data_IF_550940646962
#
_entry.id   IF_550940646962
#
_cell.length_a   1.000
_cell.length_b   1.000
_cell.length_c   1.000
_cell.angle_alpha   90.00
_cell.angle_beta   90.00
_cell.angle_gamma   90.00
#
_symmetry.space_group_name_H-M   'P 1'
#
loop_
_entity.id
_entity.type
_entity.pdbx_description
1 polymer ?
#
# COMPACT_ATOMS: atom_id res chain seq x y z
N UNK A 1 -2.31 4.16 -21.06
CA UNK A 1 -2.92 5.05 -19.90
C UNK A 1 -3.07 4.03 -18.58
N UNK A 2 -1.96 3.82 -17.54
CA UNK A 2 -1.87 3.07 -16.69
C UNK A 2 -3.22 3.64 -15.53
N UNK A 3 -4.57 3.12 -15.77
CA UNK A 3 -5.50 4.14 -14.52
C UNK A 3 -5.28 3.16 -13.46
N UNK A 4 -4.45 3.44 -12.18
CA UNK A 4 -4.20 2.88 -11.56
C UNK A 4 -5.03 2.78 -10.34
N UNK A 5 -5.84 3.88 -10.38
CA UNK A 5 -7.36 3.82 -9.65
C UNK A 5 -7.97 2.68 -9.90
N UNK A 6 -8.20 2.41 -11.12
CA UNK A 6 -9.32 1.08 -12.12
C UNK A 6 -8.63 -0.01 -11.07
N UNK A 7 -7.74 -0.43 -11.65
CA UNK A 7 -6.63 -1.29 -11.32
C UNK A 7 -6.92 -1.83 -9.29
N UNK A 8 -6.85 -0.39 -9.03
CA UNK A 8 -6.49 -0.77 -7.19
C UNK A 8 -8.17 -1.32 -7.55
N UNK A 9 -8.95 -0.38 -7.74
CA UNK A 9 -10.93 -1.02 -7.53
C UNK A 9 -11.10 -2.66 -8.05
N UNK A 10 -10.66 -2.59 -8.89
CA UNK A 10 -10.88 -4.04 -9.48
C UNK A 10 -10.40 -5.38 -8.39
N UNK A 11 -9.14 -5.14 -7.89
CA UNK A 11 -8.64 -6.03 -7.07
C UNK A 11 -9.60 -5.93 -5.17
N UNK A 12 -9.94 -5.04 -5.44
CA UNK A 12 -11.03 -4.92 -4.17
C UNK A 12 -12.06 -5.44 -4.10
N UNK A 13 -12.67 -4.93 -5.23
CA UNK A 13 -14.11 -6.15 -5.71
C UNK A 13 -14.10 -7.58 -5.70
N UNK A 14 -12.45 -7.51 -6.15
CA UNK A 14 -12.55 -9.26 -6.37
C UNK A 14 -11.87 -9.83 -5.23
N UNK A 15 -11.43 -9.25 -3.98
CA UNK A 15 -11.22 -9.86 -3.42
C UNK A 15 -12.21 -9.70 -2.12
N UNK A 16 -12.89 -8.53 -2.31
CA UNK A 16 -13.93 -8.10 -0.53
C UNK A 16 -14.90 -8.75 -1.19
N UNK A 17 -15.85 -9.07 -2.56
CA UNK A 17 -17.06 -8.77 -3.38
C UNK A 17 -17.86 -7.72 -3.25
N UNK A 18 -17.08 -6.22 -2.55
CA UNK A 18 -17.67 -5.20 -2.51
C UNK A 18 -18.32 -4.42 -3.85
N UNK A 19 -19.57 -3.76 -3.85
CA UNK A 19 -19.86 -2.64 -4.86
C UNK A 19 -18.80 -1.76 -5.12
N UNK A 20 -18.24 -1.74 -6.31
CA UNK A 20 -17.22 -0.29 -6.44
C UNK A 20 -17.93 0.57 -6.06
N UNK A 21 -19.24 1.11 -5.93
CA UNK A 21 -19.41 2.30 -5.74
C UNK A 21 -19.59 2.53 -4.07
N UNK A 22 -18.85 1.70 -3.57
CA UNK A 22 -18.62 1.97 -1.66
C UNK A 22 -17.09 2.05 -1.82
N UNK A 23 -16.24 1.68 -3.11
CA UNK A 23 -14.92 2.25 -3.29
C UNK A 23 -14.31 3.21 -3.86
N UNK A 24 -14.63 4.52 -2.50
CA UNK A 24 -14.48 5.72 -2.64
C UNK A 24 -12.85 5.84 -2.26
N UNK A 25 -12.30 6.94 -2.40
CA UNK A 25 -10.66 6.94 -2.07
C UNK A 25 -10.73 7.40 -0.65
N UNK A 26 -12.05 7.44 -0.19
CA UNK A 26 -11.80 8.05 1.32
C UNK A 26 -12.32 6.67 1.65
N UNK A 27 -12.30 5.84 1.64
CA UNK A 27 -13.28 4.46 1.95
C UNK A 27 -11.56 3.52 2.74
N UNK A 28 -11.94 3.95 4.37
CA UNK A 28 -11.36 2.94 4.61
C UNK A 28 -11.56 1.21 4.68
N UNK A 29 -10.24 0.16 4.57
CA UNK A 29 -10.76 -0.92 4.22
C UNK A 29 -11.10 -1.80 5.15
N UNK A 30 -11.03 -1.12 6.73
CA UNK A 30 -11.27 -2.20 7.32
C UNK A 30 -12.71 -1.62 8.26
N UNK A 31 -13.05 -0.30 8.35
CA UNK A 31 -14.29 0.44 8.74
C UNK A 31 -15.50 0.28 7.49
N UNK A 32 -15.34 0.70 6.41
CA UNK A 32 -15.91 0.84 5.43
C UNK A 32 -16.17 -0.28 4.47
N UNK A 33 -15.01 -1.01 4.36
CA UNK A 33 -14.92 -2.40 3.41
C UNK A 33 -15.04 -3.19 3.44
N UNK A 34 -14.85 -3.22 5.25
CA UNK A 34 -14.63 -4.42 5.99
C UNK A 34 -13.88 -5.78 5.69
N UNK A 35 -12.81 -4.94 5.45
CA UNK A 35 -11.82 -6.07 5.00
C UNK A 35 -11.07 -6.27 6.06
N UNK A 36 -10.95 -7.93 6.49
CA UNK A 36 -10.16 -8.37 7.00
C UNK A 36 -8.60 -8.32 7.44
N UNK A 37 -7.67 -8.73 8.35
CA UNK A 37 -6.37 -8.56 8.17
C UNK A 37 -5.94 -9.28 7.40
N UNK A 38 -6.60 -10.57 6.99
CA UNK A 38 -6.04 -11.24 5.46
C UNK A 38 -6.53 -10.81 4.21
N UNK A 39 -7.25 -10.26 4.25
CA UNK A 39 -8.19 -9.76 2.87
C UNK A 39 -6.71 -8.64 2.24
N UNK A 40 -6.56 -7.53 3.75
CA UNK A 40 -5.90 -6.37 3.47
C UNK A 40 -4.41 -7.34 3.04
N UNK A 41 -3.59 -8.34 3.43
CA UNK A 41 -2.57 -8.82 2.75
C UNK A 41 -2.51 -9.46 1.66
N UNK A 42 -3.59 -10.22 0.91
CA UNK A 42 -3.75 -10.57 -0.25
C UNK A 42 -3.73 -9.63 -1.08
N UNK A 43 -4.48 -8.41 -0.95
CA UNK A 43 -5.03 -7.22 -1.97
C UNK A 43 -3.56 -6.49 -2.02
N UNK A 44 -2.96 -6.67 -0.87
CA UNK A 44 -1.46 -6.10 -0.87
C UNK A 44 -0.55 -6.34 -2.08
N UNK A 45 -0.45 -8.16 -1.60
CA UNK A 45 0.15 -8.72 -2.57
C UNK A 45 0.18 -8.65 -3.84
N UNK A 46 -1.65 -8.57 -3.93
CA UNK A 46 -1.99 -8.51 -5.07
C UNK A 46 -2.31 -7.39 -6.13
N UNK A 47 -1.42 -6.26 -5.56
CA UNK A 47 -1.18 -5.08 -5.90
C UNK A 47 0.68 -4.67 -6.00
N UNK A 48 1.18 -5.67 -5.15
CA UNK A 48 2.72 -5.39 -5.31
C UNK A 48 2.98 -6.47 -6.50
N UNK A 49 2.45 -7.92 -7.22
CA UNK A 49 2.67 -8.26 -8.55
C UNK A 49 2.34 -7.85 -9.49
N UNK A 50 1.02 -7.19 -9.14
CA UNK A 50 0.28 -6.57 -10.63
C UNK A 50 0.74 -4.81 -10.89
N UNK A 51 1.64 -4.83 -9.63
CA UNK A 51 2.36 -3.25 -10.27
C UNK A 51 4.14 -3.69 -10.71
N UNK A 52 4.09 -4.55 -10.14
CA UNK A 52 5.80 -4.98 -9.96
C UNK A 52 6.06 -3.88 -9.09
N UNK A 53 5.87 -4.36 -7.64
CA UNK A 53 6.21 -3.02 -6.59
C UNK A 53 6.40 -3.95 -5.60
N UNK A 54 7.39 -3.30 -4.36
CA UNK A 54 6.76 -3.72 -2.81
C UNK A 54 6.66 -2.62 -1.75
N UNK A 55 5.93 -3.52 -1.57
CA UNK A 55 5.27 -2.64 -0.17
C UNK A 55 5.72 -2.99 1.25
N UNK A 56 6.60 -2.28 1.78
CA UNK A 56 7.24 -2.74 3.62
C UNK A 56 6.12 -3.13 4.06
N UNK A 57 5.68 -3.59 4.77
CA UNK A 57 4.39 -4.37 5.87
C UNK A 57 4.64 -2.76 6.65
N UNK A 58 5.26 -2.24 7.13
CA UNK A 58 5.42 -0.54 7.66
C UNK A 58 4.69 0.32 7.07
N UNK A 59 4.96 0.35 5.99
CA UNK A 59 3.79 1.52 4.91
C UNK A 59 2.60 0.44 5.19
N UNK A 60 2.13 -0.66 4.44
CA UNK A 60 0.52 -1.04 4.52
C UNK A 60 0.13 -1.23 5.63
N UNK A 61 0.85 -0.99 6.93
CA UNK A 61 -0.25 -0.34 8.30
C UNK A 61 -0.75 0.85 7.94
N UNK A 62 -0.17 1.72 7.53
CA UNK A 62 -0.30 3.29 7.06
C UNK A 62 -1.27 3.17 6.00
N UNK A 63 -1.31 2.13 5.74
CA UNK A 63 -2.03 2.43 4.33
C UNK A 63 -3.74 2.07 4.21
N UNK A 64 -4.32 3.21 4.78
CA UNK A 64 -5.64 2.96 5.55
C UNK A 64 -6.88 3.20 5.20
N UNK A 65 -6.65 3.59 3.70
CA UNK A 65 -7.80 4.11 3.04
C UNK A 65 -7.53 3.40 1.61
N UNK A 66 -8.49 3.48 0.55
CA UNK A 66 -8.34 3.17 -0.95
C UNK A 66 -7.33 4.06 -1.99
N UNK A 67 -7.55 5.56 -1.41
CA UNK A 67 -6.62 6.25 -1.82
C UNK A 67 -5.23 6.48 -1.35
N UNK A 68 -4.98 5.99 -0.44
CA UNK A 68 -3.26 5.92 0.15
C UNK A 68 -3.02 4.95 -0.60
N UNK A 69 -3.00 3.80 -1.14
CA UNK A 69 -2.79 2.54 -1.53
C UNK A 69 -3.11 3.19 -3.08
N UNK A 70 -3.80 3.59 -3.59
CA UNK A 70 -3.39 4.23 -5.22
C UNK A 70 -2.62 4.92 -5.51
N UNK A 71 -2.28 6.53 -3.86
CA UNK A 71 -1.04 7.49 -4.30
C UNK A 71 0.04 6.52 -4.07
N UNK A 72 0.01 5.73 -3.34
CA UNK A 72 1.41 4.96 -2.75
C UNK A 72 2.05 4.57 -4.25
N UNK A 73 1.17 3.97 -4.88
CA UNK A 73 1.48 3.18 -6.19
C UNK A 73 1.60 4.10 -7.18
N UNK A 74 0.86 4.79 -7.74
CA UNK A 74 1.24 5.96 -8.63
C UNK A 74 2.34 6.77 -8.54
N UNK A 75 2.76 7.13 -6.57
CA UNK A 75 3.91 8.16 -6.50
C UNK A 75 5.19 6.94 -6.78
N UNK A 76 4.90 5.26 -6.64
CA UNK A 76 6.26 4.17 -6.53
C UNK A 76 6.34 3.77 -8.43
N UNK A 77 5.30 3.78 -8.93
CA UNK A 77 5.21 4.02 -10.53
C UNK A 77 5.78 5.90 -11.39
N UNK A 78 5.68 6.65 -10.88
CA UNK A 78 6.35 7.97 -10.95
C UNK A 78 7.76 8.51 -10.86
N UNK A 79 8.26 7.01 -9.37
CA UNK A 79 9.71 7.65 -9.30
C UNK A 79 10.68 5.79 -9.47
N UNK A 80 11.64 6.77 -10.45
CA UNK A 80 12.79 5.33 -10.50
C UNK A 80 12.95 4.92 -8.92
N UNK A 81 12.65 4.20 -8.23
CA UNK A 81 13.61 3.17 -7.48
C UNK A 81 14.27 4.37 -6.53
N UNK A 82 13.88 5.44 -5.61
CA UNK A 82 14.50 6.08 -4.56
C UNK A 82 14.48 4.64 -3.41
N UNK A 83 15.42 4.42 -2.22
CA UNK A 83 16.16 3.42 -1.80
C UNK A 83 15.22 4.03 -0.42
N UNK A 84 14.34 2.60 -0.19
CA UNK A 84 13.98 2.57 1.54
C UNK A 84 14.70 3.58 2.48
N UNK A 85 14.56 3.78 2.90
CA UNK A 85 15.58 5.04 4.15
C UNK A 85 16.21 4.17 5.13
N UNK A 86 17.58 4.44 5.26
CA UNK A 86 18.18 3.79 6.09
C UNK A 86 18.13 3.77 7.50
N UNK A 87 17.60 2.87 8.26
CA UNK A 87 17.68 3.28 9.62
C UNK A 87 19.02 3.16 9.98
N UNK A 88 18.72 4.87 10.18
CA UNK A 88 20.55 5.18 11.06
C UNK A 88 19.90 4.70 12.26
N UNK A 89 21.24 2.98 12.18
CA UNK A 89 21.45 2.49 13.99
C UNK A 89 22.92 3.56 14.21
N UNK A 90 22.06 4.50 15.13
CA UNK A 90 23.39 5.29 15.63
C UNK A 90 24.07 4.69 16.56
N UNK A 91 25.35 4.15 15.90
CA UNK A 91 26.37 3.38 17.29
C UNK A 91 27.02 4.72 17.87
N UNK A 92 26.86 4.45 19.06
CA UNK A 92 27.29 5.61 20.12
C UNK A 92 28.76 5.43 19.64
N UNK A 93 29.76 6.17 19.53
CA UNK A 93 31.56 6.43 19.46
C UNK A 93 31.25 6.71 21.18
N UNK A 94 31.65 5.48 21.64
CA UNK A 94 32.83 5.59 22.85
C UNK A 94 33.99 5.71 22.58
N UNK A 95 34.94 7.01 22.33
CA UNK A 95 35.90 7.14 22.48
C UNK A 95 36.60 7.22 23.64
N UNK A 96 37.99 5.88 23.52
CA UNK A 96 39.03 5.76 24.76
C UNK A 96 39.26 7.60 25.53
N UNK A 97 39.82 6.45 26.88
CA UNK A 97 40.10 7.22 27.76
C UNK A 97 41.51 6.25 28.25
#
# INVERSE_FOLDING_TARGET
MNDITAEVRDIIVFHLGVPEAKITHDARFKDDLGADSLDLVEIVMTCEERFDLEIPTKAAVTLATVGDVVRYIETRQAEPAAPAKSVAVRRPRLSFG
#
